data_IF_677057232682
#
_entry.id   IF_677057232682
#
_cell.length_a   1.000
_cell.length_b   1.000
_cell.length_c   1.000
_cell.angle_alpha   90.00
_cell.angle_beta   90.00
_cell.angle_gamma   90.00
#
_symmetry.space_group_name_H-M   'P 1'
#
loop_
_entity.id
_entity.type
_entity.pdbx_description
1 polymer ?
#
# COMPACT_ATOMS: atom_id res chain seq x y z
N UNK A 1 -22.09 41.05 15.43
CA UNK A 1 -20.02 40.94 14.91
C UNK A 1 -19.70 40.32 15.89
N UNK A 2 -19.67 40.50 17.42
CA UNK A 2 -18.97 39.62 17.98
C UNK A 2 -19.47 38.10 18.45
N UNK A 3 -20.41 38.07 18.11
CA UNK A 3 -21.44 36.63 18.28
C UNK A 3 -21.25 36.07 17.16
N UNK A 4 -21.05 36.71 15.96
CA UNK A 4 -20.95 35.77 14.72
C UNK A 4 -19.05 35.45 14.67
N UNK A 5 -17.98 35.86 15.16
CA UNK A 5 -16.89 35.69 14.78
C UNK A 5 -16.60 35.02 16.05
N UNK A 6 -17.21 34.47 17.20
CA UNK A 6 -17.49 33.56 18.13
C UNK A 6 -17.87 31.99 17.88
N UNK A 7 -18.76 32.19 17.16
CA UNK A 7 -19.12 30.82 16.37
C UNK A 7 -18.40 30.46 15.51
N UNK A 8 -17.78 31.13 14.07
CA UNK A 8 -16.86 30.59 13.10
C UNK A 8 -15.68 30.58 14.33
N UNK A 9 -15.08 30.68 15.22
CA UNK A 9 -13.80 30.10 15.63
C UNK A 9 -14.27 29.19 16.35
N UNK A 10 -15.33 29.10 17.19
CA UNK A 10 -15.61 27.08 17.58
C UNK A 10 -15.47 26.23 16.23
N UNK A 11 -16.35 26.70 15.37
CA UNK A 11 -16.20 25.59 14.03
C UNK A 11 -14.96 25.36 13.80
N UNK A 12 -14.07 26.66 13.25
CA UNK A 12 -12.46 26.11 13.06
C UNK A 12 -11.78 25.46 14.11
N UNK A 13 -11.55 25.51 15.67
CA UNK A 13 -11.49 24.63 16.42
C UNK A 13 -11.84 23.37 16.60
N UNK A 14 -12.88 23.29 16.61
CA UNK A 14 -13.41 22.37 16.44
C UNK A 14 -12.84 21.23 15.16
N UNK A 15 -12.85 21.47 14.06
CA UNK A 15 -12.82 21.31 12.48
C UNK A 15 -10.92 20.68 12.32
N UNK A 16 -9.89 21.81 13.43
CA UNK A 16 -8.93 21.82 13.74
C UNK A 16 -8.53 20.12 14.31
N UNK A 17 -9.47 20.53 15.35
CA UNK A 17 -9.13 18.74 16.36
C UNK A 17 -9.44 17.61 15.82
N UNK A 18 -10.78 17.65 14.98
CA UNK A 18 -10.54 16.75 14.13
C UNK A 18 -9.90 15.77 13.38
N UNK A 19 -9.08 17.17 12.10
CA UNK A 19 -8.13 17.05 11.49
C UNK A 19 -6.94 16.52 12.03
N UNK A 20 -6.41 16.90 13.21
CA UNK A 20 -5.48 16.44 13.73
C UNK A 20 -5.35 14.98 14.39
N UNK A 21 -6.51 15.04 14.71
CA UNK A 21 -6.58 13.70 15.75
C UNK A 21 -6.78 12.34 14.76
N UNK A 22 -7.28 12.38 13.40
CA UNK A 22 -6.93 11.68 12.44
C UNK A 22 -5.47 11.00 11.85
N UNK A 23 -4.37 12.11 12.12
CA UNK A 23 -2.74 12.05 11.96
C UNK A 23 -2.57 10.61 13.39
N UNK A 24 -2.88 11.08 14.53
CA UNK A 24 -2.26 10.27 15.48
C UNK A 24 -2.52 8.74 15.60
N UNK A 25 -3.81 8.32 15.23
CA UNK A 25 -4.26 7.32 14.67
C UNK A 25 -3.52 6.33 13.79
N UNK A 26 -3.19 7.05 13.03
CA UNK A 26 -2.66 6.25 11.92
C UNK A 26 -1.21 5.53 12.12
N UNK A 27 -0.68 6.39 12.81
CA UNK A 27 0.98 5.59 13.52
C UNK A 27 1.16 4.82 14.61
N UNK A 28 0.01 4.31 15.31
CA UNK A 28 -0.38 3.42 15.71
C UNK A 28 -0.62 1.98 14.78
N UNK A 29 -1.28 2.49 14.20
CA UNK A 29 -1.99 1.03 13.28
C UNK A 29 -0.89 0.91 12.50
N UNK A 30 -0.03 1.53 11.43
CA UNK A 30 1.28 1.40 10.90
C UNK A 30 2.35 0.43 11.61
N UNK A 31 2.52 0.71 12.99
CA UNK A 31 3.58 -0.04 13.63
C UNK A 31 2.98 -1.94 13.56
N UNK A 32 1.58 -1.97 13.97
CA UNK A 32 1.16 -2.73 14.48
C UNK A 32 1.66 -3.83 12.59
N UNK A 33 1.09 -2.91 11.48
CA UNK A 33 1.43 -3.64 10.26
C UNK A 33 2.17 -4.21 10.07
N UNK A 34 3.82 -3.48 10.28
CA UNK A 34 4.81 -3.67 10.48
C UNK A 34 5.15 -5.02 10.65
N UNK A 35 5.04 -5.05 12.37
CA UNK A 35 5.12 -6.40 13.17
C UNK A 35 4.28 -7.91 12.50
N UNK A 36 2.98 -7.19 12.06
CA UNK A 36 2.71 -8.69 11.23
C UNK A 36 3.09 -8.97 9.97
N UNK A 37 3.40 -8.11 8.86
CA UNK A 37 4.31 -7.93 8.05
C UNK A 37 5.60 -8.96 8.15
N UNK A 38 6.41 -8.59 9.20
CA UNK A 38 7.67 -9.44 9.65
C UNK A 38 7.40 -9.94 10.46
N UNK A 39 6.08 -11.29 11.01
CA UNK A 39 5.85 -12.25 11.28
C UNK A 39 5.96 -13.64 9.66
N UNK A 40 5.03 -12.74 9.24
CA UNK A 40 4.70 -13.58 8.09
C UNK A 40 6.03 -13.65 6.96
N UNK A 41 6.82 -12.63 6.52
CA UNK A 41 7.74 -12.51 5.85
C UNK A 41 8.61 -13.94 6.50
N UNK A 42 9.09 -13.93 8.13
CA UNK A 42 9.73 -14.74 8.67
C UNK A 42 9.14 -16.35 8.38
N UNK A 43 7.93 -16.24 8.43
CA UNK A 43 7.32 -17.57 8.48
C UNK A 43 6.81 -18.23 7.12
N UNK A 44 6.77 -17.41 6.07
CA UNK A 44 7.17 -17.75 4.14
C UNK A 44 8.68 -17.66 3.95
N UNK A 45 10.39 -17.03 4.61
CA UNK A 45 10.94 -17.74 4.77
C UNK A 45 11.61 -18.91 5.64
N UNK A 46 10.64 -19.21 6.61
CA UNK A 46 11.65 -20.12 7.18
C UNK A 46 10.08 -21.77 6.43
N UNK A 47 9.14 -21.45 5.88
CA UNK A 47 8.89 -22.68 5.08
C UNK A 47 8.66 -22.71 3.59
N UNK A 48 9.73 -22.10 3.02
CA UNK A 48 10.47 -21.87 1.49
C UNK A 48 9.02 -21.51 0.45
N UNK A 49 8.13 -20.73 1.30
CA UNK A 49 7.41 -20.49 0.13
C UNK A 49 7.76 -19.17 -0.84
N UNK A 50 7.68 -19.88 -1.85
CA UNK A 50 8.10 -18.59 -2.74
C UNK A 50 6.21 -17.54 -2.70
N UNK A 51 6.97 -16.55 -2.27
CA UNK A 51 6.00 -15.23 -2.13
C UNK A 51 5.16 -15.45 -3.41
N UNK A 52 5.57 -15.39 -4.36
CA UNK A 52 5.06 -15.35 -5.76
C UNK A 52 4.49 -16.26 -6.58
N UNK A 53 3.28 -16.55 -7.25
CA UNK A 53 3.16 -18.07 -7.83
C UNK A 53 4.01 -17.75 -9.37
N UNK A 54 4.49 -18.73 -9.64
CA UNK A 54 5.08 -18.85 -10.86
C UNK A 54 4.86 -18.81 -12.19
N UNK A 55 3.40 -18.87 -12.41
CA UNK A 55 2.88 -17.96 -13.23
C UNK A 55 3.40 -16.77 -13.28
N UNK A 56 3.20 -15.71 -12.03
CA UNK A 56 3.30 -14.44 -12.01
C UNK A 56 4.75 -13.90 -12.26
N UNK A 57 5.90 -14.72 -11.92
CA UNK A 57 7.45 -14.46 -12.12
C UNK A 57 7.42 -14.86 -14.20
N UNK A 58 6.99 -15.89 -14.41
CA UNK A 58 6.90 -15.44 -15.58
C UNK A 58 6.46 -14.48 -16.66
N UNK A 59 5.60 -14.05 -16.27
CA UNK A 59 4.36 -13.08 -17.20
C UNK A 59 5.59 -11.67 -16.59
N UNK A 60 5.94 -11.40 -15.29
CA UNK A 60 6.72 -10.65 -15.11
C UNK A 60 7.99 -10.01 -15.59
N UNK A 61 8.93 -11.26 -15.66
CA UNK A 61 10.28 -11.25 -16.40
C UNK A 61 9.74 -10.99 -17.81
N UNK A 62 8.56 -11.47 -18.26
CA UNK A 62 8.34 -11.18 -19.33
C UNK A 62 8.86 -9.82 -20.27
N UNK A 63 10.10 -9.30 -21.55
CA UNK A 63 10.38 -8.35 -22.04
C UNK A 63 9.25 -7.18 -22.62
N UNK A 64 8.13 -8.57 -22.93
CA UNK A 64 7.08 -7.18 -23.09
C UNK A 64 6.10 -6.33 -22.03
N UNK A 65 5.88 -4.80 -22.77
CA UNK A 65 5.41 -4.05 -21.86
C UNK A 65 3.93 -4.80 -21.60
N UNK A 66 3.25 -5.64 -22.73
CA UNK A 66 2.05 -5.77 -22.51
C UNK A 66 1.42 -7.05 -21.18
N UNK A 67 2.14 -7.84 -21.56
CA UNK A 67 2.42 -8.67 -20.79
C UNK A 67 3.06 -8.76 -18.82
N UNK A 68 4.02 -7.27 -18.79
CA UNK A 68 4.22 -6.64 -17.47
C UNK A 68 2.55 -6.14 -16.65
N UNK A 69 1.98 -5.66 -17.35
CA UNK A 69 0.50 -4.78 -17.29
C UNK A 69 -0.23 -5.98 -16.71
N UNK A 70 -0.04 -7.03 -17.17
CA UNK A 70 -0.78 -8.76 -17.48
C UNK A 70 -0.45 -8.79 -15.57
N UNK A 71 1.05 -8.96 -15.71
CA UNK A 71 1.06 -9.47 -14.53
C UNK A 71 0.71 -8.17 -13.07
N UNK A 72 0.85 -7.15 -13.54
CA UNK A 72 0.42 -6.30 -12.14
C UNK A 72 -1.45 -6.72 -12.01
N UNK A 73 -2.13 -6.61 -13.10
CA UNK A 73 -3.59 -6.91 -13.04
C UNK A 73 -3.84 -8.28 -12.48
N UNK A 74 -2.97 -9.51 -12.63
CA UNK A 74 -3.01 -10.73 -11.87
C UNK A 74 -2.87 -10.75 -10.63
N UNK A 75 -1.32 -9.89 -10.29
CA UNK A 75 -0.88 -9.47 -8.98
C UNK A 75 -2.43 -9.13 -8.31
N UNK A 76 -3.07 -8.33 -7.94
CA UNK A 76 -4.17 -7.56 -7.87
C UNK A 76 -5.29 -8.36 -7.52
N UNK A 77 -5.72 -9.06 -8.53
CA UNK A 77 -6.32 -10.06 -8.33
C UNK A 77 -6.05 -11.58 -7.46
N UNK A 78 -4.90 -11.63 -7.33
CA UNK A 78 -4.85 -12.71 -6.17
C UNK A 78 -4.81 -12.42 -4.96
N UNK A 79 -4.25 -10.55 -4.63
CA UNK A 79 -3.92 -10.94 -3.42
C UNK A 79 -4.55 -9.63 -2.90
N UNK A 80 -5.43 -8.93 -3.91
CA UNK A 80 -6.14 -7.60 -3.71
C UNK A 80 -5.45 -6.27 -3.32
N UNK A 81 -4.16 -6.42 -3.22
CA UNK A 81 -3.28 -5.26 -3.26
C UNK A 81 -4.11 -3.82 -4.49
N UNK A 82 -3.89 -2.58 -3.67
CA UNK A 82 -3.82 -1.72 -4.84
C UNK A 82 -2.86 -1.12 -6.25
N UNK A 83 -3.14 -0.12 -6.94
CA UNK A 83 -2.44 0.03 -7.95
C UNK A 83 -1.31 -0.10 -7.80
N UNK A 84 -0.87 0.77 -7.10
CA UNK A 84 0.46 1.21 -6.44
C UNK A 84 0.98 -0.29 -5.89
N UNK A 85 0.62 -0.57 -4.71
CA UNK A 85 1.66 -2.06 -4.29
C UNK A 85 1.95 -2.99 -5.59
N UNK A 86 0.67 -3.11 -6.70
CA UNK A 86 1.01 -4.47 -7.20
C UNK A 86 2.22 -3.97 -8.03
N UNK A 87 2.51 -2.94 -8.80
CA UNK A 87 3.02 -1.77 -9.59
C UNK A 87 4.51 -2.53 -8.93
N UNK A 88 4.72 -1.68 -7.63
CA UNK A 88 6.20 -2.38 -6.63
C UNK A 88 6.48 -3.26 -6.73
N UNK A 89 5.58 -4.22 -6.15
CA UNK A 89 5.91 -5.87 -6.35
C UNK A 89 6.42 -6.38 -7.63
N UNK A 90 5.48 -5.83 -8.72
CA UNK A 90 5.70 -6.78 -10.38
C UNK A 90 7.37 -5.73 -10.44
N UNK A 91 7.43 -4.28 -10.08
CA UNK A 91 9.01 -3.99 -9.89
C UNK A 91 10.24 -4.40 -9.33
N UNK A 92 9.86 -4.65 -8.06
CA UNK A 92 10.43 -5.58 -6.92
C UNK A 92 11.27 -6.77 -8.13
N UNK A 93 10.08 -7.81 -8.50
CA UNK A 93 9.89 -8.93 -9.02
C UNK A 93 10.58 -9.28 -10.37
N UNK A 94 10.61 -8.07 -11.34
CA UNK A 94 11.36 -7.71 -12.41
C UNK A 94 12.71 -6.98 -12.15
N UNK A 95 12.90 -6.38 -11.71
CA UNK A 95 14.22 -5.45 -11.68
C UNK A 95 14.16 -4.01 -12.72
N UNK A 96 12.78 -3.67 -13.28
CA UNK A 96 12.48 -2.97 -14.21
C UNK A 96 11.48 -1.65 -13.14
N UNK A 97 11.94 -0.12 -13.68
CA UNK A 97 10.61 0.81 -13.56
C UNK A 97 9.52 0.46 -14.40
N UNK A 98 8.66 1.30 -13.90
CA UNK A 98 7.67 1.70 -14.84
C UNK A 98 8.13 3.04 -15.15
N UNK A 99 8.18 2.87 -16.27
CA UNK A 99 8.89 4.42 -16.85
C UNK A 99 6.83 4.91 -16.45
N UNK A 100 7.31 6.20 -15.71
CA UNK A 100 7.05 7.68 -15.07
C UNK A 100 6.65 8.38 -16.56
#
# INVERSE_FOLDING_TARGET
>A
MTLDTLILGFLFISNFIVLSSIGAFRNKVERKLKRIEYCVDLIIDHLDLDRFPEELKEIALDPDPGRRLKAVSLYRKKTGATLQEAVEAVEKLSGRKFKS
#
